data_IF_687778128456
#
_entry.id   IF_687778128456
#
_cell.length_a   1.000
_cell.length_b   1.000
_cell.length_c   1.000
_cell.angle_alpha   90.00
_cell.angle_beta   90.00
_cell.angle_gamma   90.00
#
_symmetry.space_group_name_H-M   'P 1'
#
loop_
_entity.id
_entity.type
_entity.pdbx_description
1 polymer ?
#
# COMPACT_ATOMS: atom_id res chain seq x y z
N UNK A 1 -3.74 -18.19 0.25
CA UNK A 1 -3.70 -16.14 0.39
C UNK A 1 -4.37 -15.75 1.48
N UNK A 2 -3.84 -14.65 1.80
CA UNK A 2 -4.45 -13.48 2.80
C UNK A 2 -4.45 -12.22 2.17
N UNK A 3 -5.67 -11.56 1.20
CA UNK A 3 -5.80 -10.38 0.78
C UNK A 3 -6.35 -9.79 2.32
N UNK A 4 -5.89 -8.54 2.43
CA UNK A 4 -5.92 -7.51 3.18
C UNK A 4 -6.37 -5.93 2.28
N UNK A 5 -7.35 -5.51 2.57
CA UNK A 5 -7.87 -4.10 2.43
C UNK A 5 -8.37 -3.30 3.10
N UNK A 6 -8.00 -2.43 3.19
CA UNK A 6 -8.13 -0.88 4.43
C UNK A 6 -8.21 0.35 3.76
N UNK A 7 -9.36 0.56 3.93
CA UNK A 7 -9.52 2.50 3.27
C UNK A 7 -9.98 3.22 4.33
N UNK A 8 -9.11 4.07 4.81
CA UNK A 8 -9.35 5.60 6.02
C UNK A 8 -11.17 5.69 5.25
N UNK A 9 -11.93 5.45 6.27
CA UNK A 9 -13.40 6.70 6.54
C UNK A 9 -12.58 7.89 5.86
N UNK A 10 -13.29 7.96 4.72
CA UNK A 10 -13.36 9.66 4.40
C UNK A 10 -15.04 10.07 3.66
N UNK A 11 -15.41 11.24 4.13
CA UNK A 11 -16.60 11.72 3.27
C UNK A 11 -16.03 11.84 2.18
N UNK A 12 -17.41 11.11 1.09
CA UNK A 12 -17.29 11.39 -0.24
C UNK A 12 -17.29 12.93 -1.15
N UNK A 13 -16.73 13.89 -0.92
CA UNK A 13 -16.77 15.25 -1.18
C UNK A 13 -16.38 14.93 -3.36
N UNK A 14 -17.77 15.33 -3.97
CA UNK A 14 -17.14 15.22 -4.80
C UNK A 14 -16.23 16.36 -5.48
N UNK A 15 -15.36 16.90 -5.15
CA UNK A 15 -14.42 17.89 -5.72
C UNK A 15 -13.46 16.77 -5.14
N UNK A 16 -13.42 15.92 -4.76
CA UNK A 16 -11.94 15.32 -4.35
C UNK A 16 -11.70 13.67 -4.60
N UNK A 17 -11.91 13.61 -5.66
CA UNK A 17 -12.88 12.18 -6.22
C UNK A 17 -10.83 11.46 -6.53
N UNK A 18 -10.33 10.78 -6.07
CA UNK A 18 -8.75 10.09 -6.36
C UNK A 18 -8.79 9.33 -7.42
N UNK A 19 -8.01 9.39 -8.48
CA UNK A 19 -8.03 8.39 -10.11
C UNK A 19 -7.06 8.03 -9.76
N UNK A 20 -6.57 6.98 -8.73
CA UNK A 20 -5.84 5.92 -8.53
C UNK A 20 -6.42 4.46 -8.72
N UNK A 21 -5.49 4.02 -9.47
CA UNK A 21 -6.37 2.55 -9.42
C UNK A 21 -5.02 1.48 -9.29
N UNK A 22 -5.21 0.09 -8.81
CA UNK A 22 -4.11 -0.33 -8.65
C UNK A 22 -4.44 -2.10 -8.30
N UNK A 23 -3.43 -3.18 -8.24
CA UNK A 23 -3.88 -4.02 -8.51
C UNK A 23 -2.86 -4.70 -7.30
N UNK A 24 -2.97 -6.36 -7.01
CA UNK A 24 -2.13 -6.95 -6.64
C UNK A 24 -2.68 -8.19 -6.64
N UNK A 25 -1.32 -9.15 -7.16
CA UNK A 25 -1.46 -10.13 -7.11
C UNK A 25 -0.36 -11.15 -6.78
N UNK A 26 -1.02 -13.21 -6.46
CA UNK A 26 -0.43 -13.87 -6.12
C UNK A 26 -0.61 -14.80 -7.41
N UNK A 27 0.54 -15.63 -7.86
CA UNK A 27 0.31 -16.85 -9.00
C UNK A 27 0.45 -17.91 -8.37
N UNK A 28 0.46 -18.67 -8.92
CA UNK A 28 0.07 -20.46 -8.69
C UNK A 28 1.75 -20.78 -8.55
N UNK A 29 2.49 -20.45 -9.13
CA UNK A 29 3.95 -20.54 -8.37
C UNK A 29 4.39 -19.90 -7.24
N UNK A 30 3.65 -19.03 -6.69
CA UNK A 30 4.02 -18.45 -6.06
C UNK A 30 4.77 -16.86 -5.62
N UNK A 31 4.76 -16.16 -7.15
CA UNK A 31 5.32 -15.02 -7.35
C UNK A 31 4.18 -14.09 -6.62
N UNK A 32 4.65 -12.79 -6.59
CA UNK A 32 3.78 -11.72 -5.86
C UNK A 32 3.85 -10.48 -7.07
N UNK A 33 2.97 -9.55 -7.29
CA UNK A 33 3.40 -8.76 -8.00
C UNK A 33 1.93 -7.36 -7.85
N UNK A 34 2.53 -6.69 -7.93
CA UNK A 34 2.01 -5.40 -7.77
C UNK A 34 1.80 -4.15 -8.98
N UNK A 35 1.03 -3.74 -9.37
CA UNK A 35 1.01 -2.42 -9.94
C UNK A 35 0.22 -1.36 -9.51
N UNK A 36 0.01 -0.29 -9.92
CA UNK A 36 -0.51 1.08 -9.18
C UNK A 36 -0.01 2.16 -10.58
N UNK A 37 -1.78 3.05 -10.82
CA UNK A 37 -1.92 3.87 -11.90
C UNK A 37 -2.58 4.68 -11.79
N UNK A 38 -1.72 6.05 -11.69
CA UNK A 38 -2.81 7.41 -11.81
C UNK A 38 -2.67 8.35 -12.75
N UNK A 39 -3.74 9.19 -12.63
CA UNK A 39 -3.72 10.75 -13.58
C UNK A 39 -3.13 11.89 -13.15
N UNK A 40 -3.10 11.93 -10.99
CA UNK A 40 -2.29 12.19 -9.98
C UNK A 40 -3.83 13.21 -9.79
N UNK A 41 -3.34 14.26 -9.19
CA UNK A 41 -4.24 15.28 -8.60
C UNK A 41 -5.02 16.42 -9.57
N UNK A 42 -5.92 16.02 -9.17
CA UNK A 42 -6.71 17.68 -10.03
C UNK A 42 -5.81 18.49 -9.89
N UNK A 43 -5.95 19.42 -10.78
CA UNK A 43 -5.00 20.71 -10.58
C UNK A 43 -3.94 20.96 -10.53
N UNK A 44 -2.96 19.67 -10.27
CA UNK A 44 -1.73 19.71 -10.19
C UNK A 44 -1.14 20.31 -11.08
N UNK A 45 0.42 20.80 -10.60
CA UNK A 45 1.13 21.51 -11.16
C UNK A 45 1.82 20.86 -11.98
N UNK A 46 2.54 21.24 -13.43
CA UNK A 46 3.07 20.73 -14.39
C UNK A 46 4.04 20.21 -13.90
N UNK A 47 4.49 18.57 -14.07
CA UNK A 47 5.82 18.01 -13.54
C UNK A 47 5.66 17.35 -12.46
N UNK A 48 4.13 17.43 -11.30
CA UNK A 48 4.28 17.16 -9.72
C UNK A 48 3.93 15.53 -10.22
N UNK A 49 4.58 14.61 -9.42
CA UNK A 49 4.83 13.41 -9.10
C UNK A 49 4.16 13.04 -7.87
N UNK A 50 3.81 11.82 -7.82
CA UNK A 50 2.93 11.32 -6.61
C UNK A 50 3.69 10.57 -6.06
N UNK A 51 2.83 9.34 -5.63
CA UNK A 51 3.41 7.88 -4.71
C UNK A 51 3.26 6.71 -6.20
N UNK A 52 2.26 7.02 -6.27
CA UNK A 52 1.75 5.64 -7.46
C UNK A 52 2.92 5.33 -8.43
N UNK A 53 3.90 6.38 -9.13
CA UNK A 53 5.07 5.46 -9.77
C UNK A 53 6.84 5.20 -8.99
N UNK A 54 6.19 5.40 -7.82
CA UNK A 54 7.62 5.16 -6.75
C UNK A 54 7.83 4.20 -5.70
N UNK A 55 8.41 3.11 -6.35
CA UNK A 55 8.43 1.52 -5.81
C UNK A 55 8.97 2.28 -4.25
N UNK A 56 8.06 1.57 -3.44
CA UNK A 56 7.91 1.58 -1.66
C UNK A 56 6.86 2.57 -1.10
N UNK A 57 7.04 3.58 -1.96
CA UNK A 57 5.90 4.79 -1.67
C UNK A 57 4.18 4.05 -2.22
N UNK A 58 3.71 4.00 -3.41
CA UNK A 58 2.59 3.97 -4.04
C UNK A 58 2.13 2.49 -4.40
N UNK A 59 3.81 1.44 -4.82
CA UNK A 59 3.75 0.35 -5.15
C UNK A 59 4.75 -0.54 -4.75
N UNK A 60 4.27 -1.85 -4.36
CA UNK A 60 5.78 -2.68 -3.91
C UNK A 60 5.18 -4.04 -4.01
N UNK A 61 6.06 -4.92 -4.22
CA UNK A 61 5.88 -6.52 -4.13
C UNK A 61 7.08 -6.95 -4.04
N UNK A 62 7.71 -8.00 -3.11
CA UNK A 62 8.50 -9.03 -2.35
C UNK A 62 7.72 -10.03 -2.37
N UNK A 63 8.55 -11.49 -3.11
CA UNK A 63 8.09 -12.91 -2.72
C UNK A 63 8.49 -13.34 -1.36
N UNK A 64 9.50 -12.46 -0.80
CA UNK A 64 9.51 -12.91 0.78
C UNK A 64 8.66 -12.91 1.31
N UNK A 65 7.96 -11.23 1.25
CA UNK A 65 6.54 -11.05 2.11
C UNK A 65 5.60 -10.54 1.66
N UNK A 66 5.48 -9.11 0.98
CA UNK A 66 3.64 -8.97 0.63
C UNK A 66 3.99 -7.74 -0.47
N UNK A 67 2.56 -8.12 -1.56
CA UNK A 67 2.36 -6.94 -2.59
C UNK A 67 1.51 -5.95 -2.54
N UNK A 68 1.60 -4.78 -2.15
CA UNK A 68 0.75 -3.64 -2.10
C UNK A 68 0.79 -3.13 -2.82
N UNK A 69 -0.43 -2.43 -3.11
CA UNK A 69 -1.03 -1.19 -4.02
C UNK A 69 -1.39 -0.07 -3.24
N UNK A 70 -1.41 1.17 -3.22
CA UNK A 70 -1.80 2.11 -2.63
C UNK A 70 -2.72 3.47 -3.11
N UNK A 71 -3.49 4.13 -2.68
CA UNK A 71 -3.87 5.22 -3.18
C UNK A 71 -4.37 5.88 -2.04
N UNK A 72 -4.09 7.57 -2.59
CA UNK A 72 -4.68 8.52 -1.19
C UNK A 72 -3.89 9.61 -1.59
N UNK A 73 -3.24 10.18 -0.52
CA UNK A 73 -2.61 12.01 -0.38
C UNK A 73 -0.71 11.09 -0.87
N UNK A 74 -0.89 11.43 -1.81
CA UNK A 74 0.61 11.00 -2.59
C UNK A 74 1.93 11.49 -1.73
N UNK A 75 1.71 12.80 -1.40
CA UNK A 75 2.46 13.61 0.04
C UNK A 75 3.30 12.65 1.09
N UNK A 76 1.99 12.27 1.61
CA UNK A 76 2.04 11.78 2.75
C UNK A 76 2.61 10.21 2.40
N UNK A 77 2.23 9.79 1.49
CA UNK A 77 2.75 8.07 1.12
C UNK A 77 3.83 7.84 0.74
N UNK A 78 4.41 8.76 0.15
CA UNK A 78 6.03 9.29 -0.27
C UNK A 78 6.78 9.28 1.09
N UNK A 79 6.39 10.38 2.00
CA UNK A 79 6.89 10.36 3.12
C UNK A 79 7.11 9.12 3.92
N UNK A 80 6.26 8.50 3.74
CA UNK A 80 6.30 7.57 4.98
C UNK A 80 7.08 5.90 4.34
N UNK A 81 7.25 5.93 3.09
CA UNK A 81 7.46 4.68 1.82
C UNK A 81 6.37 3.98 2.71
N UNK A 82 4.95 4.43 2.55
CA UNK A 82 3.55 3.76 2.85
C UNK A 82 3.33 1.83 2.39
N UNK A 83 3.76 1.81 1.23
CA UNK A 83 4.06 0.25 0.96
C UNK A 83 4.94 -0.27 1.25
N UNK A 84 6.35 0.02 1.61
CA UNK A 84 7.66 -0.96 1.81
C UNK A 84 7.16 -1.17 3.24
N UNK A 85 6.75 0.15 4.09
CA UNK A 85 6.17 -0.03 5.22
C UNK A 85 5.44 -0.91 6.33
N UNK A 86 4.81 -1.36 5.59
CA UNK A 86 4.06 -2.60 5.84
C UNK A 86 4.75 -3.88 5.51
N UNK A 87 5.88 -3.87 4.27
CA UNK A 87 6.70 -5.12 4.33
C UNK A 87 7.43 -4.86 5.63
N UNK A 88 8.25 -4.00 5.80
CA UNK A 88 9.20 -3.79 6.95
C UNK A 88 8.58 -4.07 8.61
N UNK A 89 7.32 -3.66 8.52
CA UNK A 89 6.40 -4.14 10.02
C UNK A 89 6.30 -5.22 10.14
N UNK A 90 6.21 -6.15 8.64
CA UNK A 90 5.58 -7.68 9.11
C UNK A 90 7.35 -8.60 9.03
N UNK A 91 8.25 -7.96 8.48
CA UNK A 91 9.22 -8.46 8.56
C UNK A 91 10.12 -8.40 9.64
N UNK A 92 10.35 -7.11 10.14
CA UNK A 92 11.21 -6.50 11.35
C UNK A 92 10.54 -6.15 12.58
N UNK A 93 9.03 -6.09 12.52
CA UNK A 93 8.27 -6.10 13.83
C UNK A 93 7.20 -7.06 14.06
N UNK A 94 7.70 -8.11 13.13
CA UNK A 94 6.86 -9.68 13.28
C UNK A 94 5.26 -9.09 13.41
N UNK A 95 4.57 -8.29 12.73
CA UNK A 95 3.49 -8.12 12.85
C UNK A 95 2.75 -8.63 11.80
N UNK A 96 1.17 -8.97 12.23
CA UNK A 96 0.59 -9.97 10.92
C UNK A 96 -0.10 -8.97 9.69
N UNK A 97 -0.57 -9.60 8.48
CA UNK A 97 -0.31 -8.48 7.70
C UNK A 97 -1.93 -7.49 7.74
N UNK A 98 -2.53 -7.85 8.77
CA UNK A 98 -3.68 -7.00 9.01
C UNK A 98 -3.20 -5.74 9.91
N UNK A 99 -2.69 -5.94 11.15
CA UNK A 99 -2.25 -5.11 12.29
C UNK A 99 -1.04 -4.42 11.49
N UNK A 100 -0.19 -4.43 10.12
CA UNK A 100 0.67 -4.14 9.65
C UNK A 100 -0.64 -2.82 8.71
N UNK A 101 -0.96 -3.04 7.88
CA UNK A 101 -2.15 -2.40 7.22
C UNK A 101 -3.05 -1.64 8.11
N UNK A 102 -3.07 -1.76 9.33
CA UNK A 102 -3.95 -1.11 10.01
C UNK A 102 -3.23 0.19 10.98
N UNK A 103 -2.13 -0.19 11.37
CA UNK A 103 -0.74 0.65 11.63
C UNK A 103 -0.18 1.54 11.24
N UNK A 104 -0.31 1.52 9.46
CA UNK A 104 -0.22 2.46 8.81
C UNK A 104 -1.45 3.53 8.64
N UNK A 105 -2.30 2.22 7.79
CA UNK A 105 -3.71 3.71 7.80
C UNK A 105 -3.84 3.97 8.22
N UNK A 106 -4.42 3.60 9.31
CA UNK A 106 -5.22 4.33 10.70
C UNK A 106 -4.28 4.96 11.72
N UNK A 107 -2.69 4.79 11.62
CA UNK A 107 -2.31 5.51 12.66
C UNK A 107 -1.51 6.47 12.34
N UNK A 108 -0.50 5.95 11.61
CA UNK A 108 1.02 6.64 10.80
C UNK A 108 0.32 7.45 9.38
N UNK A 109 -0.56 7.39 8.56
CA UNK A 109 -0.64 8.03 7.34
C UNK A 109 -2.14 9.79 7.91
N UNK A 110 -2.72 9.06 8.73
CA UNK A 110 -3.45 10.05 9.79
C UNK A 110 -2.48 10.90 10.48
N UNK A 111 -1.85 10.67 11.37
CA UNK A 111 -0.76 11.43 11.57
C UNK A 111 -0.05 12.38 11.18
N UNK A 112 -0.08 12.44 9.92
CA UNK A 112 0.48 13.00 9.09
C UNK A 112 -0.65 14.52 8.18
N UNK A 113 -1.41 13.80 8.76
CA UNK A 113 -2.69 14.94 7.54
C UNK A 113 -2.72 14.03 6.35
N UNK A 114 -2.36 12.62 6.20
CA UNK A 114 -2.65 11.49 4.92
C UNK A 114 -3.73 11.10 4.99
N UNK A 115 -4.79 10.64 3.91
CA UNK A 115 -5.57 10.02 4.28
C UNK A 115 -5.55 9.41 2.58
N UNK A 116 -6.38 8.15 2.73
CA UNK A 116 -6.26 7.19 1.63
C UNK A 116 -6.33 5.70 2.15
N UNK A 117 -5.73 4.78 1.08
CA UNK A 117 -6.21 3.20 1.59
C UNK A 117 -4.86 2.83 0.82
N UNK A 118 -5.30 1.03 0.97
CA UNK A 118 -4.34 -0.01 0.18
C UNK A 118 -5.06 -1.35 0.06
N UNK A 119 -4.58 -1.88 -0.92
CA UNK A 119 -4.71 -3.46 -0.82
C UNK A 119 -3.53 -4.11 -1.11
N UNK A 120 -3.51 -5.00 -0.16
CA UNK A 120 -2.21 -5.75 0.29
C UNK A 120 -2.55 -7.19 0.16
N UNK A 121 -1.30 -8.31 -0.67
CA UNK A 121 -1.20 -9.67 -0.28
C UNK A 121 -0.50 -10.26 0.16
N UNK A 122 -0.50 -11.24 1.07
CA UNK A 122 0.93 -12.19 1.75
C UNK A 122 0.92 -13.25 0.93
N UNK A 123 1.95 -13.85 0.86
CA UNK A 123 1.82 -14.94 0.45
C UNK A 123 2.28 -15.98 1.63
N UNK A 124 1.06 -17.11 2.00
CA UNK A 124 1.09 -17.56 3.01
C UNK A 124 2.46 -18.39 3.21
N UNK A 125 3.69 -18.69 3.61
CA UNK A 125 4.46 -19.18 3.88
C UNK A 125 4.36 -20.32 4.20
N UNK A 126 4.38 -21.71 3.29
CA UNK A 126 4.42 -23.09 3.86
C UNK A 126 5.64 -22.62 5.03
N UNK A 127 5.12 -22.88 6.82
CA UNK A 127 6.12 -23.08 7.72
C UNK A 127 6.30 -24.64 7.11
N UNK A 128 7.91 -24.62 6.42
CA UNK A 128 7.99 -26.06 6.43
C UNK A 128 9.04 -25.51 8.24
N UNK A 129 9.36 -26.58 8.92
CA UNK A 129 10.18 -26.61 10.03
C UNK A 129 11.09 -26.25 10.10
N UNK A 130 11.40 -24.93 10.56
CA UNK A 130 12.90 -25.25 11.25
C UNK A 130 12.73 -26.29 12.15
N UNK A 131 13.38 -27.49 11.56
CA UNK A 131 14.46 -28.50 12.28
C UNK A 131 15.85 -27.81 14.03
#
# INVERSE_FOLDING_TARGET
>A
MRLCSIIAPRRSDERHKMGTVGAVALDLTGNLAAATSTGGMTNKLPGRVGDSPLPGAGCYANNASVAVSCTGTGEVFMRTLAAYDIAALMEYGNLSLYEACERVVMEKLPALGGSGGLIAIRQRRQRGSAV
#
